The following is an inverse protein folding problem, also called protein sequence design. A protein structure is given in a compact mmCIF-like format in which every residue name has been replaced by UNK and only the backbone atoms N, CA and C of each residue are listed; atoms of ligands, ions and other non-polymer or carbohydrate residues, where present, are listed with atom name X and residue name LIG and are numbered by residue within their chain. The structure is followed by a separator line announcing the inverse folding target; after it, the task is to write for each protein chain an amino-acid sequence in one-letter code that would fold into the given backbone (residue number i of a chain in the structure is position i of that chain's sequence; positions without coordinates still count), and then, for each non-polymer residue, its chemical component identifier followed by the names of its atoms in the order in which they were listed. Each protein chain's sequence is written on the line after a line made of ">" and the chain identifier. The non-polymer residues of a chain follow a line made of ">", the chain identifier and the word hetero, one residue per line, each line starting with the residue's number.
data_IF_809953707519
#
_entry.id   IF_809953707519
#
_cell.length_a   1.000
_cell.length_b   1.000
_cell.length_c   1.000
_cell.angle_alpha   90.00
_cell.angle_beta   90.00
_cell.angle_gamma   90.00
#
_symmetry.space_group_name_H-M   'P 1'
#
loop_
_entity.id
_entity.type
_entity.pdbx_description
1 polymer ?
#
# COMPACT_ATOMS: atom_id res chain seq x y z
N UNK A 1 -45.89 28.02 2.28
CA UNK A 1 -44.86 26.62 2.65
C UNK A 1 -43.96 27.28 4.07
N UNK A 2 -44.75 26.31 4.81
CA UNK A 2 -44.21 26.66 6.31
C UNK A 2 -43.07 25.83 6.45
N UNK A 3 -42.42 26.56 7.95
CA UNK A 3 -41.22 26.60 8.29
C UNK A 3 -40.94 25.13 8.47
N UNK A 4 -41.79 23.92 8.99
CA UNK A 4 -41.81 22.64 8.98
C UNK A 4 -41.80 21.53 7.87
N UNK A 5 -41.82 22.43 6.59
CA UNK A 5 -41.55 21.82 5.63
C UNK A 5 -40.10 22.13 5.33
N UNK A 6 -39.17 22.74 5.16
CA UNK A 6 -37.95 23.59 4.67
C UNK A 6 -37.10 22.91 6.21
N UNK A 7 -37.36 22.09 7.11
CA UNK A 7 -36.50 21.35 8.25
C UNK A 7 -36.27 19.78 7.31
N UNK A 8 -37.81 19.18 6.71
CA UNK A 8 -38.01 18.10 6.61
C UNK A 8 -36.84 17.93 5.49
N UNK A 9 -36.49 18.76 4.61
CA UNK A 9 -35.50 18.78 3.11
C UNK A 9 -34.46 18.67 3.21
N UNK A 10 -33.80 19.29 4.66
CA UNK A 10 -32.72 19.26 5.14
C UNK A 10 -32.03 18.17 5.58
N UNK A 11 -33.07 17.55 6.38
CA UNK A 11 -32.89 16.16 7.17
C UNK A 11 -32.38 15.01 5.90
N UNK A 12 -33.40 14.73 4.55
CA UNK A 12 -33.29 14.33 4.10
C UNK A 12 -31.84 14.16 3.18
N UNK A 13 -31.28 15.54 2.62
CA UNK A 13 -30.25 15.62 2.08
C UNK A 13 -29.17 15.49 2.88
N UNK A 14 -29.06 16.03 4.17
CA UNK A 14 -27.94 15.55 4.95
C UNK A 14 -27.62 13.42 5.41
N UNK A 15 -28.63 12.62 5.05
CA UNK A 15 -28.63 11.45 5.16
C UNK A 15 -28.60 11.12 4.21
N UNK A 16 -28.91 11.32 2.84
CA UNK A 16 -28.16 10.83 1.31
C UNK A 16 -26.81 10.93 1.38
N UNK A 17 -26.38 12.50 1.57
CA UNK A 17 -24.87 12.74 1.40
C UNK A 17 -23.76 12.09 2.81
N UNK A 18 -24.65 11.29 3.94
CA UNK A 18 -23.93 10.57 4.91
C UNK A 18 -23.90 9.07 4.09
N UNK A 19 -25.38 8.62 4.05
CA UNK A 19 -24.85 7.44 3.14
C UNK A 19 -24.03 7.43 1.97
N UNK A 20 -23.92 8.20 1.05
CA UNK A 20 -23.01 8.08 0.07
C UNK A 20 -21.79 8.30 0.48
N UNK A 21 -21.12 9.04 1.35
CA UNK A 21 -19.74 8.66 2.10
C UNK A 21 -19.97 7.87 2.53
N UNK A 22 -20.55 7.38 3.34
CA UNK A 22 -20.65 5.57 3.44
C UNK A 22 -20.55 4.36 2.23
N UNK A 23 -21.36 4.98 1.41
CA UNK A 23 -20.66 3.56 0.61
C UNK A 23 -19.96 3.77 -0.53
N UNK A 24 -19.52 4.87 -0.51
CA UNK A 24 -18.14 5.43 -1.73
C UNK A 24 -16.96 6.13 -0.95
N UNK A 25 -16.67 5.90 0.50
CA UNK A 25 -15.81 6.59 1.32
C UNK A 25 -16.12 5.67 3.04
N UNK A 26 -16.34 4.48 2.69
CA UNK A 26 -16.10 3.96 3.95
C UNK A 26 -14.66 4.07 4.66
N UNK A 27 -14.94 4.70 5.74
CA UNK A 27 -13.56 4.58 6.69
C UNK A 27 -12.94 3.69 6.63
N UNK A 28 -12.18 3.28 5.40
CA UNK A 28 -11.31 2.29 5.42
C UNK A 28 -9.73 2.35 6.18
N UNK A 29 -10.05 2.11 7.33
CA UNK A 29 -9.15 1.89 8.18
C UNK A 29 -8.50 0.69 8.06
N UNK A 30 -7.75 0.51 7.51
CA UNK A 30 -6.95 -0.87 7.74
C UNK A 30 -6.34 -0.85 9.03
N UNK A 31 -6.62 -2.49 9.30
CA UNK A 31 -6.36 -3.34 10.58
C UNK A 31 -4.98 -2.38 11.20
N UNK A 32 -4.83 -2.73 12.32
CA UNK A 32 -3.81 -1.45 12.76
C UNK A 32 -3.55 -1.78 14.12
N UNK A 33 -2.90 -2.90 14.43
CA UNK A 33 -1.90 -3.11 16.10
C UNK A 33 -0.96 -2.44 16.34
N UNK A 34 -0.91 -2.05 17.24
CA UNK A 34 0.23 -1.57 18.39
C UNK A 34 0.35 -2.03 19.72
N UNK A 35 0.85 -2.79 20.21
CA UNK A 35 1.53 -3.24 21.62
C UNK A 35 2.08 -1.95 22.12
N UNK A 36 1.16 -1.95 23.57
CA UNK A 36 1.86 -1.78 24.83
C UNK A 36 1.71 -2.97 25.39
N UNK A 37 2.63 -3.73 25.81
CA UNK A 37 3.02 -4.64 26.64
C UNK A 37 2.79 -4.47 28.52
N UNK A 38 1.47 -4.55 28.79
CA UNK A 38 1.50 -5.07 29.89
C UNK A 38 0.05 -5.72 29.88
N UNK A 39 0.24 -7.24 29.69
CA UNK A 39 -0.84 -7.86 28.78
C UNK A 39 -0.87 -8.14 27.76
N UNK A 40 -0.95 -8.28 26.80
CA UNK A 40 -1.73 -8.49 25.84
C UNK A 40 -3.43 -8.80 25.81
N UNK A 41 -4.30 -7.36 25.93
CA UNK A 41 -5.45 -7.61 25.97
C UNK A 41 -5.79 -6.94 24.45
N UNK A 42 -6.37 -8.16 23.99
CA UNK A 42 -6.60 -7.80 22.66
C UNK A 42 -8.12 -7.13 23.14
N UNK A 43 -8.73 -5.79 22.78
CA UNK A 43 -9.85 -5.15 23.09
C UNK A 43 -10.52 -5.40 21.97
N UNK A 44 -11.30 -5.81 21.04
CA UNK A 44 -12.59 -5.69 19.82
C UNK A 44 -12.90 -4.60 19.90
N UNK A 45 -12.88 -3.78 20.98
CA UNK A 45 -13.62 -1.95 20.44
C UNK A 45 -12.77 -1.42 20.06
N UNK A 46 -11.57 -2.15 20.41
CA UNK A 46 -9.98 -0.94 20.24
C UNK A 46 -9.91 -1.21 18.40
N UNK A 47 -10.12 -1.91 17.90
CA UNK A 47 -10.17 -2.67 16.51
C UNK A 47 -11.15 -1.15 15.35
N UNK A 48 -11.95 -0.60 16.16
CA UNK A 48 -13.41 0.02 15.61
C UNK A 48 -13.23 1.56 16.04
N UNK A 49 -12.47 1.96 16.96
CA UNK A 49 -12.04 2.88 17.69
C UNK A 49 -10.84 3.40 17.46
N UNK A 50 -10.04 3.19 16.17
CA UNK A 50 -9.08 4.87 15.96
C UNK A 50 -9.54 5.85 15.07
N UNK A 51 -10.04 6.53 16.41
CA UNK A 51 -10.03 7.77 16.98
C UNK A 51 -8.78 8.46 16.88
N UNK A 52 -8.21 9.35 15.40
CA UNK A 52 -7.39 10.40 15.51
C UNK A 52 -6.31 10.64 16.30
N UNK A 53 -5.63 10.21 16.91
CA UNK A 53 -4.87 10.79 17.55
C UNK A 53 -3.07 10.14 17.06
N UNK A 54 -3.06 9.38 16.29
CA UNK A 54 -1.68 8.61 15.99
C UNK A 54 -1.43 9.10 14.35
N UNK A 55 -2.65 9.12 13.68
CA UNK A 55 -2.67 9.47 12.34
C UNK A 55 -2.54 10.91 11.96
N UNK A 56 -2.10 11.89 12.58
CA UNK A 56 -2.33 13.17 12.10
C UNK A 56 -1.07 13.13 11.10
N UNK A 57 0.16 12.72 10.57
CA UNK A 57 1.53 13.07 10.14
C UNK A 57 0.91 12.41 8.58
N UNK A 58 -0.04 11.57 8.15
CA UNK A 58 -0.13 10.62 6.87
C UNK A 58 -1.07 11.26 6.22
N UNK A 59 -0.90 12.18 5.71
CA UNK A 59 -2.02 12.89 4.58
C UNK A 59 -2.35 12.00 3.38
N UNK A 60 -2.38 10.57 3.36
CA UNK A 60 -2.01 10.16 1.54
C UNK A 60 -3.46 10.71 0.26
N UNK A 61 -4.27 11.18 0.95
CA UNK A 61 -5.19 12.26 0.36
C UNK A 61 -4.49 13.41 -0.54
N UNK A 62 -3.48 13.81 0.24
CA UNK A 62 -2.60 15.18 -0.23
C UNK A 62 -1.37 15.02 -0.97
N UNK A 63 -0.86 13.99 -0.17
CA UNK A 63 0.11 12.95 -1.59
C UNK A 63 -0.60 12.97 -2.48
N UNK A 64 -1.62 12.09 -3.00
CA UNK A 64 -2.40 11.26 -3.91
C UNK A 64 -2.38 12.70 -4.77
N UNK A 65 -3.24 13.95 -4.47
CA UNK A 65 -3.98 14.62 -5.03
C UNK A 65 -2.60 15.57 -5.66
N UNK A 66 -1.79 15.91 -5.09
CA UNK A 66 -0.25 16.78 -5.57
C UNK A 66 0.24 15.74 -6.32
N UNK A 67 0.41 14.48 -6.35
CA UNK A 67 1.09 13.38 -7.22
C UNK A 67 0.29 13.82 -8.87
N UNK A 68 -1.03 13.88 -8.99
CA UNK A 68 -1.51 13.63 -9.39
C UNK A 68 -1.66 14.78 -10.32
N UNK A 69 -1.42 16.38 -9.39
CA UNK A 69 -0.87 17.47 -10.09
C UNK A 69 0.11 17.27 -10.98
N UNK A 70 1.10 16.71 -10.21
CA UNK A 70 2.79 17.10 -10.71
C UNK A 70 2.34 15.88 -12.16
N UNK A 71 1.85 14.55 -11.65
CA UNK A 71 1.89 13.60 -13.03
C UNK A 71 1.24 14.36 -14.43
N UNK A 72 -0.07 15.72 -14.27
CA UNK A 72 -0.93 16.42 -14.80
C UNK A 72 0.09 17.28 -15.61
N UNK A 73 0.65 17.94 -14.91
CA UNK A 73 2.01 19.01 -14.98
C UNK A 73 2.81 18.48 -16.20
N UNK A 74 3.63 17.18 -16.05
CA UNK A 74 4.69 16.53 -16.55
C UNK A 74 4.30 16.03 -18.26
N UNK A 75 2.74 15.45 -17.95
CA UNK A 75 2.40 15.07 -19.13
C UNK A 75 1.98 15.80 -19.82
N UNK A 76 1.81 17.25 -19.70
CA UNK A 76 1.65 18.50 -20.59
C UNK A 76 2.85 19.20 -21.24
N UNK A 77 3.65 19.44 -20.44
CA UNK A 77 4.97 19.98 -20.34
C UNK A 77 6.16 19.42 -20.30
N UNK A 78 6.14 18.38 -19.59
CA UNK A 78 7.62 17.36 -19.15
C UNK A 78 7.48 16.53 -19.62
N UNK A 79 7.41 15.92 -20.74
CA UNK A 79 7.00 14.23 -21.21
C UNK A 79 8.38 14.00 -21.03
N UNK A 80 9.35 14.12 -21.14
CA UNK A 80 10.66 13.58 -20.68
C UNK A 80 10.78 13.06 -19.49
N UNK A 81 9.75 13.60 -18.58
CA UNK A 81 10.05 13.49 -16.81
C UNK A 81 9.53 12.08 -16.82
N UNK A 82 8.56 11.50 -17.78
CA UNK A 82 7.50 10.42 -17.69
C UNK A 82 8.45 9.34 -18.91
N UNK A 83 9.54 8.28 -17.97
CA UNK A 83 10.48 7.50 -18.87
C UNK A 83 9.30 6.66 -19.85
N UNK A 84 8.21 5.95 -19.11
CA UNK A 84 7.54 5.42 -19.83
C UNK A 84 6.24 6.04 -20.70
N UNK A 85 6.19 7.13 -20.72
CA UNK A 85 4.73 7.83 -21.02
C UNK A 85 4.03 7.56 -19.77
N UNK A 86 2.43 7.27 -19.93
CA UNK A 86 1.27 7.17 -18.91
C UNK A 86 0.67 6.09 -19.01
N UNK A 87 0.87 5.64 -20.27
CA UNK A 87 -0.18 4.12 -20.16
C UNK A 87 0.60 3.28 -20.20
N UNK A 88 2.20 3.11 -20.56
CA UNK A 88 2.70 1.58 -20.69
C UNK A 88 2.63 0.57 -19.64
N UNK A 89 2.63 0.98 -18.33
CA UNK A 89 2.88 0.37 -17.05
C UNK A 89 1.23 -0.66 -17.14
N UNK A 90 0.44 -0.01 -17.44
CA UNK A 90 -0.83 -0.57 -18.35
C UNK A 90 -0.72 -2.14 -19.03
N UNK A 91 0.19 -2.16 -19.53
CA UNK A 91 0.53 -3.05 -20.39
C UNK A 91 0.83 -4.16 -20.12
N UNK A 92 0.16 -5.85 -19.90
CA UNK A 92 -0.22 -6.36 -19.35
C UNK A 92 0.98 -7.26 -20.19
N UNK A 93 2.01 -8.02 -19.30
CA UNK A 93 2.62 -8.84 -20.25
C UNK A 93 2.64 -10.47 -19.30
N UNK A 94 2.57 -11.49 -19.69
CA UNK A 94 2.48 -12.72 -19.40
C UNK A 94 1.04 -12.97 -19.38
N UNK A 95 0.73 -14.20 -18.51
CA UNK A 95 -0.66 -14.46 -18.12
C UNK A 95 -0.84 -14.83 -16.42
N UNK A 96 -1.72 -14.93 -16.18
CA UNK A 96 -2.08 -15.37 -14.70
C UNK A 96 -1.46 -15.89 -13.94
N UNK A 97 -1.22 -17.21 -14.13
CA UNK A 97 -0.17 -18.11 -13.81
C UNK A 97 0.89 -17.75 -13.51
N UNK A 98 1.83 -17.04 -14.71
CA UNK A 98 3.17 -16.34 -15.17
C UNK A 98 2.89 -15.66 -13.08
N UNK A 99 1.99 -14.69 -13.41
CA UNK A 99 2.22 -13.87 -11.87
C UNK A 99 2.08 -14.54 -10.83
N UNK A 100 1.10 -15.20 -10.64
CA UNK A 100 0.80 -15.62 -9.43
C UNK A 100 2.53 -17.14 -8.92
N UNK A 101 2.98 -17.28 -9.81
CA UNK A 101 4.47 -18.08 -9.69
C UNK A 101 5.12 -17.18 -9.33
N UNK A 102 5.17 -16.28 -10.13
CA UNK A 102 6.32 -14.89 -9.81
C UNK A 102 6.05 -14.74 -8.59
N UNK A 103 5.05 -14.55 -8.03
CA UNK A 103 4.66 -13.71 -6.64
C UNK A 103 4.90 -14.99 -5.73
N UNK A 104 4.84 -16.47 -6.03
CA UNK A 104 4.80 -16.88 -4.41
C UNK A 104 6.00 -17.16 -3.61
N UNK A 105 6.89 -16.53 -3.30
CA UNK A 105 8.05 -15.82 -2.68
C UNK A 105 7.06 -15.31 -1.47
N UNK A 106 6.11 -13.87 -1.91
CA UNK A 106 5.55 -13.09 -0.78
C UNK A 106 4.77 -13.98 -0.39
N UNK A 107 3.70 -14.84 -1.04
CA UNK A 107 2.78 -15.61 -0.63
C UNK A 107 3.13 -16.44 0.43
N UNK A 108 3.89 -17.24 0.16
CA UNK A 108 4.52 -18.33 1.61
C UNK A 108 5.19 -17.21 2.65
N UNK A 109 5.69 -16.51 2.04
CA UNK A 109 5.74 -15.20 3.45
C UNK A 109 4.75 -14.65 4.09
N UNK A 110 3.97 -14.01 3.68
CA UNK A 110 2.55 -13.44 4.32
C UNK A 110 2.21 -15.02 4.70
N UNK A 111 1.70 -15.92 4.19
CA UNK A 111 0.77 -16.95 4.76
C UNK A 111 1.80 -17.86 6.09
N UNK A 112 2.80 -17.96 5.64
CA UNK A 112 3.62 -18.52 6.54
C UNK A 112 3.74 -18.19 7.99
N UNK A 113 4.22 -16.66 8.00
CA UNK A 113 4.49 -15.41 9.03
C UNK A 113 2.92 -15.66 9.85
N UNK A 114 1.77 -15.40 9.18
CA UNK A 114 0.68 -15.48 9.71
C UNK A 114 0.22 -16.39 10.32
N UNK A 115 0.22 -17.77 9.90
CA UNK A 115 0.32 -18.82 10.56
C UNK A 115 1.50 -19.24 11.76
N UNK A 116 2.60 -18.97 11.55
CA UNK A 116 3.46 -18.95 12.98
C UNK A 116 3.07 -17.70 14.07
N UNK A 117 2.55 -16.80 13.70
CA UNK A 117 2.28 -15.74 14.63
C UNK A 117 0.91 -16.75 15.25
N UNK A 118 -0.12 -17.06 14.78
CA UNK A 118 -1.23 -17.48 14.65
C UNK A 118 -0.86 -18.60 15.75
N UNK A 119 -0.42 -19.57 15.65
CA UNK A 119 0.24 -20.84 16.35
C UNK A 119 0.60 -20.28 17.73
N UNK A 120 1.14 -19.24 17.76
CA UNK A 120 1.83 -19.00 19.42
C UNK A 120 0.90 -18.21 19.88
N UNK A 121 0.10 -17.61 18.89
CA UNK A 121 -0.86 -16.60 19.85
C UNK A 121 -1.77 -17.21 20.30
N UNK A 122 -3.10 -16.75 20.95
CA UNK A 122 -4.48 -17.14 20.83
C UNK A 122 -5.30 -15.63 21.11
N UNK A 123 -6.36 -16.06 19.96
CA UNK A 123 -7.58 -15.26 19.41
C UNK A 123 -8.27 -14.89 20.86
N UNK A 124 -9.41 -13.87 20.48
CA UNK A 124 -10.17 -13.65 21.66
C UNK A 124 -11.37 -14.14 21.24
N UNK A 125 -12.16 -14.95 22.27
CA UNK A 125 -13.43 -15.98 21.93
C UNK A 125 -14.61 -15.09 21.06
N UNK A 126 -14.40 -13.82 21.37
CA UNK A 126 -15.72 -13.10 20.74
C UNK A 126 -15.16 -12.50 19.13
N UNK A 127 -13.82 -12.91 19.02
CA UNK A 127 -13.81 -12.84 17.81
C UNK A 127 -13.83 -14.01 16.86
N UNK A 128 -13.56 -15.40 17.31
CA UNK A 128 -13.91 -16.43 17.02
C UNK A 128 -15.27 -16.92 16.47
N UNK A 129 -16.02 -16.49 17.13
CA UNK A 129 -17.70 -16.03 16.71
C UNK A 129 -17.66 -15.65 15.66
N UNK A 130 -16.99 -14.78 15.02
CA UNK A 130 -17.15 -13.64 14.05
C UNK A 130 -15.61 -14.57 12.58
N UNK A 131 -15.11 -15.51 12.57
CA UNK A 131 -14.33 -15.94 11.66
C UNK A 131 -14.83 -15.59 10.10
N UNK A 132 -16.25 -16.04 9.72
CA UNK A 132 -16.73 -15.84 8.79
C UNK A 132 -17.08 -14.60 8.14
N UNK A 133 -17.14 -13.65 9.23
CA UNK A 133 -17.51 -11.78 8.41
C UNK A 133 -15.99 -11.90 8.50
N UNK A 134 -14.63 -11.78 9.26
CA UNK A 134 -13.77 -11.76 9.29
C UNK A 134 -13.41 -12.12 7.62
N UNK A 135 -13.94 -13.28 7.17
CA UNK A 135 -13.37 -13.72 5.72
C UNK A 135 -14.00 -12.56 4.62
N UNK A 136 -15.49 -12.53 4.80
CA UNK A 136 -16.07 -11.66 4.22
C UNK A 136 -15.15 -9.93 3.88
N UNK A 137 -15.02 -9.07 5.13
CA UNK A 137 -14.31 -8.54 5.46
C UNK A 137 -13.37 -8.00 4.98
N UNK A 138 -12.57 -9.31 4.99
CA UNK A 138 -10.84 -9.29 4.43
C UNK A 138 -11.18 -8.96 2.84
N UNK A 139 -11.79 -10.14 2.10
CA UNK A 139 -11.97 -9.81 0.82
C UNK A 139 -12.46 -8.66 -0.13
N UNK A 140 -13.32 -7.86 0.68
CA UNK A 140 -13.72 -6.36 0.59
C UNK A 140 -12.62 -6.03 0.41
N UNK A 141 -11.86 -5.42 2.00
CA UNK A 141 -10.30 -4.73 2.00
C UNK A 141 -9.47 -5.48 1.48
N UNK A 142 -9.30 -6.54 1.09
CA UNK A 142 -8.32 -7.16 0.20
C UNK A 142 -8.22 -6.17 -1.16
N UNK A 143 -9.44 -6.40 -1.86
CA UNK A 143 -9.46 -5.89 -3.22
C UNK A 143 -9.51 -4.71 -3.38
N UNK A 144 -10.16 -3.88 -2.30
CA UNK A 144 -9.82 -2.19 -2.42
C UNK A 144 -8.91 -1.55 -2.20
N UNK A 145 -8.10 -2.40 -1.44
CA UNK A 145 -6.26 -2.18 -0.86
C UNK A 145 -5.71 -2.70 -2.01
N UNK A 146 -5.52 -3.61 -3.02
CA UNK A 146 -5.57 -4.16 -3.86
C UNK A 146 -5.51 -3.16 -5.41
N UNK A 147 -6.39 -2.79 -5.20
CA UNK A 147 -6.74 -1.70 -6.68
C UNK A 147 -6.57 -0.31 -6.30
N UNK A 148 -6.19 0.36 -4.91
CA UNK A 148 -6.24 2.03 -4.84
C UNK A 148 -4.79 1.56 -4.22
N UNK A 149 -4.56 1.00 -3.72
CA UNK A 149 -2.86 1.58 -3.38
C UNK A 149 -1.78 0.69 -4.95
N UNK A 150 -2.26 -0.05 -5.54
CA UNK A 150 -1.31 -0.11 -6.52
C UNK A 150 -2.11 0.52 -7.25
N UNK A 151 -2.71 1.66 -7.47
CA UNK A 151 -2.81 2.75 -8.49
C UNK A 151 -2.08 4.06 -7.81
N UNK A 152 -1.90 4.19 -6.88
CA UNK A 152 -1.48 5.13 -5.72
C UNK A 152 -0.21 5.38 -6.11
N UNK A 153 0.10 4.17 -5.30
CA UNK A 153 1.92 4.44 -5.39
C UNK A 153 2.42 3.39 -6.37
N UNK A 154 2.10 2.89 -7.33
CA UNK A 154 2.64 1.86 -8.48
C UNK A 154 2.83 2.63 -9.69
N UNK A 155 1.42 3.68 -9.78
CA UNK A 155 1.59 4.48 -10.56
C UNK A 155 1.77 5.79 -10.48
N UNK A 156 0.55 6.64 -9.80
CA UNK A 156 0.47 8.05 -9.79
C UNK A 156 2.15 8.56 -8.69
N UNK A 157 1.90 8.22 -7.70
CA UNK A 157 2.94 8.50 -6.45
C UNK A 157 4.90 8.39 -7.05
N UNK A 158 4.91 7.26 -7.90
CA UNK A 158 5.77 6.88 -8.86
C UNK A 158 6.41 7.59 -9.64
N UNK A 159 5.09 7.66 -10.52
CA UNK A 159 5.77 8.62 -11.91
C UNK A 159 6.08 10.23 -11.21
N UNK A 160 4.83 10.84 -10.17
CA UNK A 160 5.34 11.89 -9.19
C UNK A 160 7.06 12.21 -8.96
N UNK A 161 7.37 11.04 -7.84
CA UNK A 161 8.26 10.77 -7.51
C UNK A 161 9.45 10.53 -8.18
N UNK A 162 9.56 10.39 -9.75
CA UNK A 162 10.59 10.23 -10.99
C UNK A 162 10.84 11.75 -10.88
N UNK A 163 9.32 12.74 -11.32
CA UNK A 163 9.39 14.16 -11.48
C UNK A 163 9.98 14.58 -10.32
N UNK A 164 9.80 14.76 -9.45
CA UNK A 164 10.63 15.31 -8.64
C UNK A 164 11.87 14.98 -8.08
N UNK A 165 12.31 13.47 -8.43
CA UNK A 165 13.76 13.42 -8.15
C UNK A 165 14.42 14.07 -8.98
N UNK A 166 13.86 14.12 -10.30
CA UNK A 166 14.47 15.31 -11.61
C UNK A 166 14.61 16.89 -11.04
N UNK A 167 13.73 17.29 -10.28
CA UNK A 167 13.55 18.69 -10.19
C UNK A 167 14.20 18.59 -9.18
N UNK A 168 14.60 18.09 -7.99
CA UNK A 168 15.44 18.06 -7.30
C UNK A 168 16.87 18.36 -7.61
N UNK A 169 17.30 17.21 -8.39
CA UNK A 169 18.07 17.04 -8.57
C UNK A 169 18.93 18.02 -9.63
N UNK A 170 18.33 18.91 -10.49
CA UNK A 170 18.55 20.49 -11.09
C UNK A 170 18.52 21.75 -10.05
N UNK A 171 17.74 21.39 -8.80
CA UNK A 171 18.13 22.30 -8.08
C UNK A 171 19.29 22.27 -6.95
N UNK A 172 19.61 21.08 -6.79
CA UNK A 172 20.69 20.31 -5.98
C UNK A 172 21.62 20.32 -7.19
N UNK A 173 22.23 21.44 -7.92
CA UNK A 173 23.13 21.41 -8.81
C UNK A 173 23.78 20.65 -10.43
N UNK A 174 22.33 19.78 -10.89
CA UNK A 174 22.62 19.05 -11.52
C UNK A 174 22.65 19.40 -12.90
N UNK A 175 22.46 21.35 -12.98
CA UNK A 175 22.79 22.06 -14.36
C UNK A 175 24.44 21.80 -14.11
N UNK A 176 24.82 22.17 -13.71
CA UNK A 176 26.09 22.16 -13.17
C UNK A 176 27.41 21.06 -13.15
N UNK A 177 26.69 19.87 -13.85
CA UNK A 177 27.31 18.57 -14.17
C UNK A 177 27.27 17.60 -12.93
N UNK A 178 27.29 18.13 -11.40
CA UNK A 178 27.11 17.37 -10.35
C UNK A 178 25.46 17.44 -9.73
N UNK A 179 24.75 16.41 -9.86
CA UNK A 179 23.43 16.49 -9.16
C UNK A 179 23.35 15.63 -7.80
N UNK A 180 23.40 16.53 -6.61
CA UNK A 180 23.85 16.05 -5.09
C UNK A 180 22.71 14.56 -4.80
N UNK A 181 21.48 14.92 -5.85
CA UNK A 181 20.41 13.96 -5.33
C UNK A 181 20.55 12.80 -6.15
N UNK A 182 21.27 12.93 -7.40
CA UNK A 182 22.26 11.80 -8.37
C UNK A 182 23.19 10.73 -7.87
N UNK A 183 23.93 11.62 -7.26
CA UNK A 183 24.95 11.35 -6.25
C UNK A 183 24.71 10.34 -5.18
N UNK A 184 23.93 10.81 -4.45
CA UNK A 184 23.41 10.16 -3.28
C UNK A 184 22.29 8.88 -3.68
N UNK A 185 21.44 8.66 -4.67
CA UNK A 185 21.07 7.72 -5.36
C UNK A 185 22.27 6.54 -5.75
N UNK A 186 23.10 7.44 -6.28
CA UNK A 186 24.14 6.17 -6.97
C UNK A 186 24.82 5.57 -6.09
N UNK A 187 25.27 6.67 -5.29
CA UNK A 187 26.81 5.86 -4.15
C UNK A 187 26.24 5.38 -2.63
N UNK A 188 24.73 5.11 -2.56
CA UNK A 188 24.13 5.00 -1.59
C UNK A 188 23.00 3.93 -1.33
N UNK A 189 21.58 4.63 -1.52
CA UNK A 189 20.29 4.29 -2.21
C UNK A 189 20.40 3.23 -2.68
N UNK A 190 20.63 3.45 -3.95
CA UNK A 190 20.51 2.47 -4.97
C UNK A 190 21.58 0.91 -4.60
N UNK A 191 22.62 1.13 -4.52
CA UNK A 191 23.49 -0.13 -4.27
C UNK A 191 23.08 -0.44 -3.07
N UNK A 192 22.45 0.31 -2.13
CA UNK A 192 21.56 -0.84 -0.71
C UNK A 192 20.61 -1.29 -1.19
N UNK A 193 19.82 -0.87 -1.55
CA UNK A 193 18.57 -1.38 -2.36
C UNK A 193 18.33 -2.41 -3.26
N UNK A 194 19.73 -2.11 -3.91
CA UNK A 194 19.81 -3.50 -4.98
C UNK A 194 20.33 -4.64 -4.29
N UNK A 195 21.11 -4.85 -3.36
CA UNK A 195 21.39 -5.71 -2.16
C UNK A 195 20.55 -6.00 -1.78
N UNK A 196 19.47 -5.22 -0.81
CA UNK A 196 18.36 -5.58 -0.07
C UNK A 196 17.10 -6.66 -1.02
N UNK A 197 17.24 -6.44 -2.31
CA UNK A 197 16.24 -6.92 -3.50
C UNK A 197 17.31 -7.76 -4.54
N UNK A 198 18.45 -8.47 -3.78
CA UNK A 198 19.07 -9.64 -4.59
C UNK A 198 19.36 -8.97 -5.61
N UNK A 199 19.41 -8.10 -6.09
CA UNK A 199 19.96 -8.07 -7.63
C UNK A 199 18.73 -8.08 -8.96
N UNK A 200 17.66 -8.53 -8.56
CA UNK A 200 16.59 -8.70 -9.21
C UNK A 200 16.24 -7.07 -9.88
N UNK A 201 16.18 -5.89 -9.38
CA UNK A 201 16.03 -4.55 -9.67
C UNK A 201 17.56 -3.69 -10.04
N UNK A 202 18.41 -4.40 -10.83
CA UNK A 202 19.49 -3.54 -10.75
C UNK A 202 19.35 -3.00 -11.78
N UNK A 203 19.02 -3.27 -13.26
CA UNK A 203 18.99 -1.84 -14.15
C UNK A 203 18.08 -1.02 -13.20
N UNK A 204 17.36 -0.72 -12.69
CA UNK A 204 16.77 0.24 -12.30
C UNK A 204 17.27 1.12 -11.25
N UNK A 205 17.77 0.47 -10.28
CA UNK A 205 18.78 0.45 -9.04
C UNK A 205 20.14 1.81 -8.66
N UNK A 206 20.45 0.58 -9.89
CA UNK A 206 21.90 1.14 -10.29
C UNK A 206 22.97 1.56 -11.28
N UNK A 207 21.82 1.72 -12.14
CA UNK A 207 22.36 2.15 -13.67
C UNK A 207 22.40 3.41 -13.56
N UNK A 208 23.36 4.45 -13.54
CA UNK A 208 23.78 5.81 -13.51
C UNK A 208 23.07 6.31 -14.93
N UNK A 209 22.56 5.84 -15.84
CA UNK A 209 21.75 6.98 -16.85
C UNK A 209 20.13 6.92 -16.71
N UNK A 210 19.76 5.69 -15.64
CA UNK A 210 18.21 5.50 -15.22
C UNK A 210 18.08 6.31 -13.81
N UNK A 211 19.00 6.38 -12.95
CA UNK A 211 18.80 6.80 -11.66
C UNK A 211 17.63 6.94 -11.31
N UNK A 212 17.15 8.34 -12.01
CA UNK A 212 15.87 9.08 -11.31
C UNK A 212 15.00 7.85 -11.00
N UNK A 213 14.73 6.90 -12.09
CA UNK A 213 13.64 5.79 -12.13
C UNK A 213 14.04 5.23 -10.87
N UNK A 214 15.07 4.68 -10.32
CA UNK A 214 15.49 4.24 -8.80
C UNK A 214 14.90 4.94 -8.14
N UNK A 215 15.57 6.07 -7.56
CA UNK A 215 14.79 7.69 -6.87
C UNK A 215 13.48 7.54 -7.00
N UNK A 216 12.78 7.43 -7.63
CA UNK A 216 11.30 7.37 -7.73
C UNK A 216 10.76 5.99 -7.04
N UNK A 217 11.38 4.99 -7.58
CA UNK A 217 11.09 3.68 -6.84
C UNK A 217 11.25 3.18 -5.46
N UNK A 218 12.49 3.94 -5.19
CA UNK A 218 12.82 4.25 -3.55
C UNK A 218 11.75 5.03 -2.46
N UNK A 219 11.57 6.33 -3.65
CA UNK A 219 10.22 7.57 -2.72
C UNK A 219 9.22 7.12 -2.81
N UNK A 220 8.62 6.38 -3.65
CA UNK A 220 7.31 6.17 -4.04
C UNK A 220 6.98 4.98 -2.78
N UNK A 221 8.11 3.74 -2.61
CA UNK A 221 8.07 2.93 -1.80
C UNK A 221 8.34 2.98 -0.33
N UNK A 222 8.92 4.33 -0.04
CA UNK A 222 9.16 5.00 1.12
C UNK A 222 7.85 5.53 2.00
N UNK A 223 7.26 5.69 0.81
CA UNK A 223 6.06 6.69 0.97
C UNK A 223 4.65 5.66 1.50
N UNK A 224 4.70 4.04 0.87
CA UNK A 224 4.54 3.31 0.80
C UNK A 224 4.51 2.98 2.31
N UNK A 225 5.56 2.57 2.71
CA UNK A 225 5.92 2.06 3.74
C UNK A 225 5.69 2.92 4.73
N UNK A 226 5.53 4.05 4.78
CA UNK A 226 5.02 5.30 5.93
C UNK A 226 3.60 4.92 6.33
N UNK A 227 3.04 4.04 5.34
CA UNK A 227 1.67 4.02 5.47
C UNK A 227 1.36 2.95 6.81
N UNK A 228 2.40 1.99 6.55
CA UNK A 228 2.28 1.19 7.06
C UNK A 228 2.88 1.09 8.68
N UNK A 229 3.61 2.18 9.43
CA UNK A 229 3.92 2.40 10.21
C UNK A 229 3.64 1.71 11.92
N UNK A 230 2.24 2.01 11.75
CA UNK A 230 1.70 1.39 12.04
C UNK A 230 1.83 0.33 12.65
N UNK A 231 2.10 -0.94 12.50
CA UNK A 231 2.13 -2.29 12.30
C UNK A 231 3.37 -2.46 12.92
N UNK A 232 4.03 -1.35 13.64
CA UNK A 232 5.39 -1.56 14.40
C UNK A 232 6.47 -1.52 13.37
N UNK A 233 7.97 -1.99 14.20
CA UNK A 233 9.17 -2.02 13.19
C UNK A 233 9.21 -3.48 12.35
N UNK A 234 8.23 -4.28 12.38
CA UNK A 234 8.42 -6.10 11.91
C UNK A 234 7.34 -5.32 10.47
N UNK A 235 6.19 -5.11 10.85
CA UNK A 235 5.48 -4.32 9.35
C UNK A 235 5.86 -3.04 8.71
N UNK A 236 6.66 -2.24 9.54
CA UNK A 236 7.02 -1.38 8.63
C UNK A 236 8.33 -2.02 7.88
N UNK A 237 9.10 -2.67 8.32
CA UNK A 237 10.44 -3.64 7.67
C UNK A 237 9.70 -4.47 6.55
N UNK A 238 8.80 -5.37 6.56
CA UNK A 238 8.14 -6.03 6.05
C UNK A 238 7.27 -5.04 4.40
N UNK A 239 6.64 -4.07 4.85
CA UNK A 239 5.91 -3.36 4.13
C UNK A 239 6.94 -2.94 2.36
N UNK A 240 8.11 -2.54 3.38
CA UNK A 240 9.06 -1.77 2.40
C UNK A 240 9.70 -3.15 1.57
N UNK A 241 9.75 -4.55 2.08
CA UNK A 241 10.42 -5.75 1.16
C UNK A 241 9.28 -5.44 0.01
N UNK A 242 7.68 -5.86 0.82
CA UNK A 242 7.05 -6.19 -0.21
C UNK A 242 6.45 -5.28 -0.84
N UNK A 243 6.78 -4.15 -0.74
CA UNK A 243 6.52 -3.11 -2.02
C UNK A 243 7.68 -2.85 -3.00
N UNK A 244 9.12 -2.88 -2.37
CA UNK A 244 10.17 -3.46 -3.75
C UNK A 244 9.55 -4.67 -4.72
N UNK A 245 9.16 -6.05 -3.84
CA UNK A 245 8.92 -6.61 -4.34
C UNK A 245 7.49 -6.84 -5.71
N UNK A 246 6.53 -5.46 -4.83
CA UNK A 246 5.60 -5.25 -6.22
C UNK A 246 6.01 -4.39 -7.29
N UNK A 247 7.13 -3.31 -7.30
CA UNK A 247 8.05 -2.87 -8.50
C UNK A 247 8.64 -4.14 -9.39
N UNK A 248 8.99 -5.11 -8.65
CA UNK A 248 9.41 -5.86 -9.56
C UNK A 248 8.61 -7.02 -10.43
N UNK A 249 7.13 -7.30 -10.03
CA UNK A 249 5.74 -7.11 -10.66
C UNK A 249 5.70 -6.33 -11.68
N UNK A 250 5.76 -5.04 -11.34
CA UNK A 250 5.08 -3.88 -12.32
C UNK A 250 5.53 -4.08 -13.67
N UNK A 251 7.34 -3.98 -13.18
CA UNK A 251 7.62 -4.02 -14.62
C UNK A 251 8.11 -5.05 -15.27
N UNK A 252 7.92 -6.25 -14.95
CA UNK A 252 7.96 -7.69 -15.46
C UNK A 252 6.50 -7.98 -16.19
N UNK A 253 5.87 -7.51 -15.56
CA UNK A 253 3.83 -7.80 -15.72
C UNK A 253 3.04 -6.89 -15.65
N UNK A 254 3.69 -5.44 -15.45
CA UNK A 254 2.79 -4.62 -15.38
C UNK A 254 1.62 -4.29 -14.39
N UNK A 255 0.53 -3.41 -14.48
CA UNK A 255 -0.08 -2.59 -13.28
C UNK A 255 -1.17 -3.70 -13.07
N UNK A 256 -1.76 -4.17 -14.04
CA UNK A 256 -2.89 -5.32 -13.65
C UNK A 256 -2.16 -6.67 -12.79
N UNK A 257 -1.09 -6.79 -12.94
CA UNK A 257 -0.75 -7.99 -12.08
C UNK A 257 -0.23 -7.71 -10.36
N UNK A 258 0.34 -6.85 -10.44
CA UNK A 258 0.45 -5.83 -9.28
C UNK A 258 -0.80 -5.98 -8.37
N UNK A 259 -1.69 -5.32 -9.18
CA UNK A 259 -3.13 -5.65 -8.40
C UNK A 259 -4.07 -6.77 -8.07
N UNK A 260 -3.89 -7.59 -8.83
CA UNK A 260 -4.19 -9.53 -8.78
C UNK A 260 -3.19 -9.91 -7.40
N UNK A 261 -1.77 -9.96 -7.81
CA UNK A 261 -0.87 -10.42 -6.96
C UNK A 261 -1.30 -9.70 -5.40
N UNK A 262 -1.37 -8.50 -5.30
CA UNK A 262 -1.88 -7.97 -3.74
C UNK A 262 -2.89 -8.35 -3.25
N UNK A 263 -4.19 -8.39 -4.52
CA UNK A 263 -5.08 -8.79 -3.60
C UNK A 263 -5.24 -10.43 -3.01
N UNK A 264 -4.43 -11.07 -3.82
CA UNK A 264 -4.13 -12.76 -3.57
C UNK A 264 -3.12 -12.29 -2.19
N UNK A 265 -2.37 -11.88 -1.94
CA UNK A 265 -1.30 -12.02 -1.01
C UNK A 265 -2.38 -11.25 0.37
N UNK A 266 -3.06 -10.10 0.22
CA UNK A 266 -4.07 -9.97 1.26
C UNK A 266 -4.87 -11.20 1.41
N UNK A 267 -5.85 -11.13 0.93
CA UNK A 267 -6.70 -12.53 0.53
C UNK A 267 -5.97 -14.10 1.55
N UNK A 268 -4.26 -14.86 1.37
CA UNK A 268 -4.57 -15.37 1.49
C UNK A 268 -3.72 -15.32 3.00
N UNK A 269 -3.36 -14.42 4.06
CA UNK A 269 -3.35 -13.55 5.33
C UNK A 269 -4.78 -13.72 6.06
N UNK A 270 -5.83 -13.14 5.50
CA UNK A 270 -7.54 -13.41 6.01
C UNK A 270 -7.95 -14.96 5.78
N UNK A 271 -7.49 -15.90 4.93
CA UNK A 271 -7.85 -17.13 4.69
C UNK A 271 -6.48 -17.60 6.07
N UNK A 272 -5.53 -17.91 6.08
CA UNK A 272 -5.22 -17.88 7.40
C UNK A 272 -5.10 -17.71 8.78
N UNK A 273 -6.39 -16.42 8.87
CA UNK A 273 -6.78 -15.99 10.14
C UNK A 273 -7.87 -16.59 10.04
N UNK A 274 -8.95 -16.31 9.57
CA UNK A 274 -10.26 -17.43 9.18
C UNK A 274 -9.83 -18.88 9.91
N UNK A 275 -8.98 -19.62 9.48
CA UNK A 275 -8.79 -20.93 9.21
C UNK A 275 -8.15 -21.00 11.08
N UNK A 276 -7.71 -19.82 11.22
CA UNK A 276 -6.81 -19.79 12.58
C UNK A 276 -8.21 -20.18 13.67
N UNK A 277 -9.32 -18.71 13.43
CA UNK A 277 -10.44 -19.00 14.20
C UNK A 277 -11.34 -19.53 13.76
N UNK A 278 -11.40 -20.43 13.07
CA UNK A 278 -12.15 -21.49 12.50
C UNK A 278 -12.06 -22.66 14.04
N UNK A 279 -10.63 -22.80 13.63
CA UNK A 279 -9.74 -24.13 14.52
C UNK A 279 -10.25 -23.82 16.00
N UNK A 280 -9.54 -22.94 16.54
CA UNK A 280 -10.19 -22.46 17.75
C UNK A 280 -11.42 -22.59 18.35
N UNK A 281 -12.41 -21.81 17.62
CA UNK A 281 -14.21 -22.33 17.81
C UNK A 281 -14.22 -24.15 17.85
N UNK A 282 -13.76 -24.63 16.98
CA UNK A 282 -13.74 -26.22 17.18
C UNK A 282 -13.09 -26.86 18.73
N UNK A 283 -12.00 -26.21 18.74
CA UNK A 283 -11.59 -26.48 20.33
C UNK A 283 -12.76 -25.84 21.39
N UNK A 284 -13.45 -25.23 21.02
CA UNK A 284 -14.73 -24.19 22.54
C UNK A 284 -14.13 -23.14 23.06
N UNK A 285 -13.29 -22.45 22.18
CA UNK A 285 -13.02 -21.36 22.16
C UNK A 285 -13.84 -20.06 21.62
N UNK A 286 -15.05 -20.40 21.81
CA UNK A 286 -16.40 -19.28 22.04
C UNK A 286 -16.43 -18.17 22.94
#
# INVERSE_FOLDING_TARGET
>A
MSKTEIVQNRNIAGNVLTGLKRVFFPNFGLPNFKTKSKRISLDPDRLIRADDQDSEDYNFWGILFASIFVVVVCSLFFRQALPFGTWPIWYVKGNLTEWLVAAWPIFAWGAGFTTFVSVITLNDRSENSKAESLLFKGFLVSLMAGVVEELAFRWIVFYSSIATALALNFLFFGWAGFGAIQWVHNFAFGPLSNWLTGGHLAYWLVDPRVWFIGAGLLTANALFRDGHKYLGVIGYLNSWCIGMFMFYLLINYGLVACIVCHFAYDMLIFVVRYLDMFVERLFGRT
#
